data_IF_359152240665
#
_entry.id   IF_359152240665
#
_cell.length_a   1.000
_cell.length_b   1.000
_cell.length_c   1.000
_cell.angle_alpha   90.00
_cell.angle_beta   90.00
_cell.angle_gamma   90.00
#
_symmetry.space_group_name_H-M   'P 1'
#
loop_
_entity.id
_entity.type
_entity.pdbx_description
1 polymer ?
#
# COMPACT_ATOMS: atom_id res chain seq x y z
N UNK A 1 -0.10 14.52 9.48
CA UNK A 1 0.64 13.44 9.85
C UNK A 1 -0.48 12.27 10.01
N UNK A 2 -0.70 11.16 9.69
CA UNK A 2 -1.78 10.27 10.10
C UNK A 2 -1.49 9.95 11.10
N UNK A 3 -2.17 9.32 12.09
CA UNK A 3 -1.99 8.57 13.14
C UNK A 3 -2.31 7.44 12.90
N UNK A 4 -1.72 6.73 12.65
CA UNK A 4 -1.79 5.36 12.43
C UNK A 4 -0.97 4.69 13.47
N UNK A 5 -1.54 3.35 13.89
CA UNK A 5 -1.06 2.07 14.65
C UNK A 5 0.25 1.60 14.25
N UNK A 6 1.19 1.70 15.28
CA UNK A 6 2.38 0.90 14.73
C UNK A 6 2.43 0.17 14.30
N UNK A 7 1.35 -1.05 14.42
CA UNK A 7 1.30 -2.26 13.66
C UNK A 7 0.72 -2.33 12.23
N UNK A 8 0.00 -1.40 12.23
CA UNK A 8 -0.26 -1.04 10.39
C UNK A 8 0.86 -0.14 9.76
N UNK A 9 1.54 0.74 10.31
CA UNK A 9 2.57 0.87 9.81
C UNK A 9 3.24 -0.08 9.40
N UNK A 10 4.25 -0.88 10.37
CA UNK A 10 4.74 -1.92 9.91
C UNK A 10 4.29 -3.03 9.08
N UNK A 11 2.96 -3.36 8.96
CA UNK A 11 2.17 -4.12 7.92
C UNK A 11 2.51 -3.36 6.51
N UNK A 12 2.46 -2.18 6.34
CA UNK A 12 2.35 -1.98 4.81
C UNK A 12 3.81 -1.78 4.78
N UNK A 13 5.06 -1.21 5.78
CA UNK A 13 6.46 -1.48 5.12
C UNK A 13 6.67 -2.91 4.87
N UNK A 14 6.51 -3.82 5.49
CA UNK A 14 6.44 -5.29 4.98
C UNK A 14 6.10 -5.48 3.63
N UNK A 15 4.40 -4.66 3.11
CA UNK A 15 4.23 -5.27 2.37
C UNK A 15 4.84 -4.47 1.03
N UNK A 16 5.35 -3.39 1.06
CA UNK A 16 6.34 -2.77 0.16
C UNK A 16 7.60 -3.49 -0.50
N UNK A 17 8.47 -3.97 0.91
CA UNK A 17 9.20 -4.83 0.75
C UNK A 17 9.22 -5.90 -0.01
N UNK A 18 8.17 -6.55 0.15
CA UNK A 18 7.48 -8.02 -0.92
C UNK A 18 7.28 -7.33 -2.16
N UNK A 19 6.65 -6.12 -2.39
CA UNK A 19 6.55 -5.77 -3.80
C UNK A 19 8.48 -5.45 -4.21
N UNK A 20 8.97 -5.39 -3.46
CA UNK A 20 10.61 -4.82 -4.01
C UNK A 20 11.00 -5.94 -4.60
N UNK A 21 10.79 -7.08 -3.86
CA UNK A 21 11.77 -8.26 -3.53
C UNK A 21 11.10 -9.49 -5.28
N UNK A 22 9.84 -9.13 -5.44
CA UNK A 22 9.03 -9.35 -6.80
C UNK A 22 8.93 -8.67 -7.76
N UNK A 23 9.32 -7.55 -7.72
CA UNK A 23 8.93 -6.59 -9.39
C UNK A 23 7.45 -5.94 -9.41
N UNK A 24 6.98 -5.94 -8.51
CA UNK A 24 5.59 -5.52 -8.82
C UNK A 24 5.11 -4.93 -7.46
N UNK A 25 3.63 -3.86 -7.75
CA UNK A 25 3.31 -2.93 -6.92
C UNK A 25 1.54 -2.54 -7.25
N UNK A 26 1.54 -2.66 -5.96
CA UNK A 26 -0.12 -2.66 -5.53
C UNK A 26 -0.91 -1.42 -6.33
N UNK A 27 -1.68 -1.17 -6.86
CA UNK A 27 -1.96 0.29 -7.70
C UNK A 27 -3.39 0.07 -7.17
N UNK A 28 -4.27 0.84 -7.32
CA UNK A 28 -6.15 1.43 -7.08
C UNK A 28 -6.36 1.56 -8.51
N UNK A 29 -7.77 1.29 -8.64
CA UNK A 29 -8.43 1.94 -10.09
C UNK A 29 -9.77 2.77 -9.22
N UNK A 30 -9.23 4.07 -9.74
CA UNK A 30 -10.34 5.10 -9.55
C UNK A 30 -11.78 4.79 -9.55
N UNK A 31 -12.59 3.97 -10.31
CA UNK A 31 -13.56 3.52 -10.71
C UNK A 31 -14.02 2.37 -10.55
N UNK A 32 -13.01 1.02 -10.09
CA UNK A 32 -13.50 -0.07 -9.58
C UNK A 32 -13.67 -0.91 -8.73
N UNK A 33 -12.48 0.17 -7.61
CA UNK A 33 -12.76 -0.97 -6.40
C UNK A 33 -11.70 -1.72 -6.09
N UNK A 34 -11.32 -2.41 -7.36
CA UNK A 34 -10.71 -3.50 -6.99
C UNK A 34 -8.96 -3.14 -7.64
N UNK A 35 -7.88 -3.80 -6.63
CA UNK A 35 -6.75 -3.39 -6.68
C UNK A 35 -5.75 -4.08 -7.88
N UNK A 36 -4.77 -3.33 -8.46
CA UNK A 36 -4.25 -3.74 -9.53
C UNK A 36 -2.71 -4.07 -9.40
N UNK A 37 -2.53 -5.06 -9.47
CA UNK A 37 -0.77 -5.84 -9.74
C UNK A 37 0.12 -5.61 -11.14
N UNK A 38 0.85 -4.76 -10.97
CA UNK A 38 1.49 -3.93 -12.46
C UNK A 38 2.83 -3.78 -11.80
N UNK A 39 3.78 -3.81 -12.91
CA UNK A 39 4.89 -3.44 -12.53
C UNK A 39 5.53 -2.38 -11.61
N UNK A 40 6.47 -2.97 -10.97
CA UNK A 40 6.78 -2.47 -9.62
C UNK A 40 7.24 -0.42 -10.00
N UNK A 41 6.47 0.42 -9.57
CA UNK A 41 6.64 2.15 -9.56
C UNK A 41 6.11 2.50 -8.60
N UNK A 42 7.07 3.22 -8.26
CA UNK A 42 7.01 4.91 -7.10
C UNK A 42 5.80 4.60 -6.79
N UNK A 43 4.96 5.49 -7.92
CA UNK A 43 3.52 6.13 -7.34
C UNK A 43 2.83 5.41 -6.87
N UNK A 44 3.05 4.13 -7.07
CA UNK A 44 1.67 2.86 -6.07
C UNK A 44 2.63 2.94 -5.15
N UNK A 45 3.66 3.42 -4.60
CA UNK A 45 4.46 2.81 -3.36
C UNK A 45 4.05 4.24 -2.63
N UNK A 46 4.08 5.21 -3.13
CA UNK A 46 4.02 6.46 -2.43
C UNK A 46 2.32 6.63 -2.28
N UNK A 47 1.34 5.93 -3.32
CA UNK A 47 -0.40 5.86 -2.34
C UNK A 47 -0.68 4.84 -1.40
N UNK A 48 0.10 3.72 -1.85
CA UNK A 48 -0.02 2.64 -0.87
C UNK A 48 0.36 2.88 0.39
N UNK A 49 1.71 3.05 0.37
CA UNK A 49 1.95 3.74 1.94
C UNK A 49 0.99 4.85 2.32
N UNK A 50 0.43 5.56 2.03
CA UNK A 50 -0.35 7.00 2.14
C UNK A 50 -1.71 5.72 2.71
N UNK A 51 -1.76 4.66 2.81
CA UNK A 51 -3.35 3.80 3.21
C UNK A 51 -3.79 4.22 4.57
N UNK A 52 -5.32 4.06 4.77
CA UNK A 52 -5.20 4.87 6.06
C UNK A 52 -5.66 3.19 7.02
N UNK A 53 -5.66 2.76 8.14
CA UNK A 53 -6.28 2.05 9.13
C UNK A 53 -7.57 2.27 9.73
N UNK A 54 -8.65 1.37 9.02
CA UNK A 54 -9.91 1.54 9.41
C UNK A 54 -10.11 0.40 10.05
N UNK A 55 -8.88 -0.01 10.88
CA UNK A 55 -9.60 -1.36 12.09
C UNK A 55 -9.99 -0.20 12.98
N UNK A 56 -10.51 1.10 13.37
CA UNK A 56 -10.52 1.80 14.52
C UNK A 56 -12.36 1.22 14.63
N UNK A 57 -12.75 0.33 15.83
CA UNK A 57 -13.61 0.51 16.27
C UNK A 57 -13.67 1.59 17.31
#
# INVERSE_FOLDING_TARGET
MNNQKPQVKAFIEEIIEVCKKYGFSIGHEDTQGAFKIKEYNTDDIEWFGSAIDYTKK
#
